data_IF_485088286038
#
_entry.id   IF_485088286038
#
_cell.length_a   1.000
_cell.length_b   1.000
_cell.length_c   1.000
_cell.angle_alpha   90.00
_cell.angle_beta   90.00
_cell.angle_gamma   90.00
#
_symmetry.space_group_name_H-M   'P 1'
#
loop_
_entity.id
_entity.type
_entity.pdbx_description
1 polymer ?
#
# COMPACT_ATOMS: atom_id res chain seq x y z
N UNK A 1 -11.42 7.94 -75.49
CA UNK A 1 -11.34 6.88 -74.51
C UNK A 1 -10.70 6.38 -73.63
N UNK A 2 -9.16 6.79 -73.59
CA UNK A 2 -8.36 6.90 -72.92
C UNK A 2 -7.82 7.49 -71.41
N UNK A 3 -8.50 8.92 -72.24
CA UNK A 3 -8.66 9.65 -70.53
C UNK A 3 -9.59 9.82 -69.69
N UNK A 4 -10.54 8.60 -70.02
CA UNK A 4 -11.56 8.97 -69.02
C UNK A 4 -10.83 7.62 -68.04
N UNK A 5 -10.62 6.33 -68.45
CA UNK A 5 -9.42 5.52 -67.80
C UNK A 5 -8.84 5.98 -66.39
N UNK A 6 -8.24 6.66 -66.97
CA UNK A 6 -7.06 7.47 -66.29
C UNK A 6 -7.55 8.16 -65.54
N UNK A 7 -8.76 8.68 -65.17
CA UNK A 7 -9.41 9.48 -64.64
C UNK A 7 -10.34 9.07 -63.37
N UNK A 8 -10.69 7.14 -63.84
CA UNK A 8 -11.12 6.95 -63.41
C UNK A 8 -10.37 5.75 -62.07
N UNK A 9 -9.44 5.83 -62.52
CA UNK A 9 -8.12 4.98 -62.09
C UNK A 9 -7.46 5.53 -60.71
N UNK A 10 -7.68 7.20 -61.29
CA UNK A 10 -6.84 7.84 -59.99
C UNK A 10 -8.42 7.97 -59.02
N UNK A 11 -9.22 8.20 -59.53
CA UNK A 11 -10.78 8.76 -58.53
C UNK A 11 -10.32 7.44 -57.52
N UNK A 12 -10.27 5.61 -58.09
CA UNK A 12 -10.36 4.76 -57.29
C UNK A 12 -8.59 4.64 -56.14
N UNK A 13 -7.55 4.90 -56.79
CA UNK A 13 -6.87 5.24 -56.05
C UNK A 13 -7.02 5.83 -55.09
N UNK A 14 -7.32 7.61 -55.34
CA UNK A 14 -7.53 8.10 -54.05
C UNK A 14 -8.48 7.89 -52.91
N UNK A 15 -9.62 6.94 -53.55
CA UNK A 15 -10.80 6.61 -52.67
C UNK A 15 -9.61 5.18 -51.37
N UNK A 16 -9.05 4.26 -52.34
CA UNK A 16 -8.30 3.46 -51.55
C UNK A 16 -7.36 4.16 -50.53
N UNK A 17 -6.73 5.01 -51.15
CA UNK A 17 -5.84 6.06 -49.91
C UNK A 17 -6.86 6.29 -49.05
N UNK A 18 -7.89 7.18 -48.95
CA UNK A 18 -8.79 7.74 -47.76
C UNK A 18 -9.10 6.90 -46.99
N UNK A 19 -9.64 5.45 -47.63
CA UNK A 19 -10.26 4.15 -46.73
C UNK A 19 -8.70 3.53 -45.47
N UNK A 20 -7.86 3.82 -46.46
CA UNK A 20 -6.31 3.60 -45.77
C UNK A 20 -6.33 4.62 -44.60
N UNK A 21 -6.43 5.65 -45.11
CA UNK A 21 -6.08 6.73 -43.59
C UNK A 21 -7.02 6.41 -42.65
N UNK A 22 -8.66 6.25 -43.68
CA UNK A 22 -9.52 6.60 -41.86
C UNK A 22 -9.49 5.11 -41.00
N UNK A 23 -8.85 4.19 -41.50
CA UNK A 23 -8.42 2.85 -40.79
C UNK A 23 -7.40 3.02 -39.84
N UNK A 24 -6.31 3.60 -40.36
CA UNK A 24 -5.22 4.03 -39.63
C UNK A 24 -5.91 5.22 -38.79
N UNK A 25 -5.99 6.09 -38.70
CA UNK A 25 -6.51 6.87 -37.96
C UNK A 25 -7.58 6.54 -36.95
N UNK A 26 -8.59 5.38 -36.92
CA UNK A 26 -9.50 4.03 -36.23
C UNK A 26 -8.75 3.94 -35.29
N UNK A 27 -7.04 2.94 -35.83
CA UNK A 27 -6.28 2.19 -35.05
C UNK A 27 -5.71 3.24 -34.13
N UNK A 28 -5.43 5.16 -34.35
CA UNK A 28 -4.26 5.64 -33.58
C UNK A 28 -5.45 5.77 -32.44
N UNK A 29 -6.35 6.24 -32.96
CA UNK A 29 -7.60 6.55 -31.44
C UNK A 29 -7.70 5.42 -30.66
N UNK A 30 -7.98 4.83 -31.08
CA UNK A 30 -8.13 3.01 -30.10
C UNK A 30 -7.20 3.26 -29.48
N UNK A 31 -5.73 2.98 -29.67
CA UNK A 31 -4.36 2.95 -28.81
C UNK A 31 -4.08 3.75 -28.35
N UNK A 32 -4.61 5.30 -28.90
CA UNK A 32 -4.69 6.68 -27.49
C UNK A 32 -5.89 6.28 -26.61
N UNK A 33 -7.05 5.64 -26.41
CA UNK A 33 -7.95 5.30 -25.67
C UNK A 33 -7.45 4.21 -24.76
N UNK A 34 -6.65 3.15 -25.21
CA UNK A 34 -6.20 2.32 -24.70
C UNK A 34 -5.06 2.31 -23.44
N UNK A 35 -4.51 3.55 -23.70
CA UNK A 35 -3.14 3.68 -23.13
C UNK A 35 -3.77 4.94 -22.29
N UNK A 36 -4.76 5.48 -22.00
CA UNK A 36 -5.72 6.59 -20.89
C UNK A 36 -6.26 5.81 -20.52
N UNK A 37 -6.59 4.97 -20.48
CA UNK A 37 -7.54 3.74 -19.61
C UNK A 37 -6.81 3.30 -18.68
N UNK A 38 -5.66 2.98 -19.16
CA UNK A 38 -4.17 1.90 -18.16
C UNK A 38 -3.64 2.77 -17.36
N UNK A 39 -3.61 4.18 -17.97
CA UNK A 39 -2.78 4.93 -16.56
C UNK A 39 -3.70 5.80 -16.00
N UNK A 40 -5.18 5.35 -16.04
CA UNK A 40 -6.07 6.03 -15.15
C UNK A 40 -6.11 4.60 -14.26
N UNK A 41 -6.35 3.57 -15.01
CA UNK A 41 -6.25 2.45 -13.89
C UNK A 41 -5.27 2.59 -13.26
N UNK A 42 -4.17 2.62 -13.45
CA UNK A 42 -2.50 2.80 -12.75
C UNK A 42 -2.83 3.83 -11.54
N UNK A 43 -3.28 5.04 -11.68
CA UNK A 43 -3.85 6.10 -11.19
C UNK A 43 -5.01 5.57 -9.77
N UNK A 44 -5.85 5.03 -10.11
CA UNK A 44 -6.33 4.47 -9.25
C UNK A 44 -6.03 3.33 -8.26
N UNK A 45 -5.11 2.35 -9.03
CA UNK A 45 -4.61 1.62 -8.15
C UNK A 45 -3.84 2.03 -6.82
N UNK A 46 -2.68 2.42 -7.48
CA UNK A 46 -2.09 3.51 -6.52
C UNK A 46 -2.70 4.53 -5.37
N UNK A 47 -3.70 4.92 -5.78
CA UNK A 47 -4.82 5.77 -4.48
C UNK A 47 -5.13 4.82 -3.94
N UNK A 48 -5.94 3.82 -3.91
CA UNK A 48 -6.18 2.63 -3.26
C UNK A 48 -4.92 1.91 -2.77
N UNK A 49 -4.00 1.76 -2.42
CA UNK A 49 -2.93 1.18 -1.96
C UNK A 49 -2.27 2.45 -0.83
N UNK A 50 -2.52 3.62 -1.58
CA UNK A 50 -2.15 4.93 -0.16
C UNK A 50 -3.73 4.72 0.78
N UNK A 51 -4.84 4.74 0.18
CA UNK A 51 -6.16 4.80 1.19
C UNK A 51 -6.11 3.39 2.51
N UNK A 52 -5.54 2.25 1.73
CA UNK A 52 -5.52 1.15 2.61
C UNK A 52 -3.83 1.57 3.41
N UNK A 53 -3.14 1.72 3.24
CA UNK A 53 -1.78 1.87 4.35
C UNK A 53 -2.01 3.09 5.22
N UNK A 54 -2.76 4.01 4.72
CA UNK A 54 -3.53 4.95 6.13
C UNK A 54 -4.58 4.62 6.66
N UNK A 55 -5.15 3.96 6.44
CA UNK A 55 -6.29 2.81 7.01
C UNK A 55 -5.87 2.13 8.14
N UNK A 56 -4.62 1.67 7.91
CA UNK A 56 -3.86 0.71 8.61
C UNK A 56 -2.91 1.41 9.61
N UNK A 57 -2.47 2.15 9.22
CA UNK A 57 -1.75 3.38 10.17
C UNK A 57 -2.28 3.77 10.81
N UNK A 58 -3.74 4.01 10.83
CA UNK A 58 -4.89 4.78 11.89
C UNK A 58 -5.00 3.73 12.79
N UNK A 59 -5.37 2.85 12.25
CA UNK A 59 -6.09 1.02 12.78
C UNK A 59 -5.34 0.73 13.88
N UNK A 60 -3.74 0.76 13.48
CA UNK A 60 -2.49 0.55 14.55
C UNK A 60 -2.64 1.45 15.06
N UNK A 61 -2.87 2.88 15.05
CA UNK A 61 -2.52 3.73 15.72
C UNK A 61 -3.93 3.96 17.09
N UNK A 62 -4.91 3.59 16.37
CA UNK A 62 -6.31 3.48 17.79
C UNK A 62 -5.97 2.09 18.31
N UNK A 63 -5.30 1.36 18.04
CA UNK A 63 -4.57 0.29 19.10
C UNK A 63 -3.30 0.07 20.11
N UNK A 64 -2.89 1.70 19.74
CA UNK A 64 -1.87 2.07 20.85
C UNK A 64 -0.26 1.65 20.34
N UNK A 65 -0.36 1.00 19.09
CA UNK A 65 1.15 1.36 18.06
C UNK A 65 1.55 2.30 18.11
N UNK A 66 3.09 2.45 17.82
CA UNK A 66 3.40 4.01 17.74
C UNK A 66 4.47 4.07 19.29
N UNK A 67 3.99 3.15 20.30
CA UNK A 67 4.50 3.69 21.36
C UNK A 67 4.91 2.84 22.37
N UNK A 68 5.63 2.87 23.49
CA UNK A 68 6.44 2.04 24.01
C UNK A 68 5.45 1.96 25.51
N UNK A 69 4.56 1.11 25.85
CA UNK A 69 4.06 1.44 27.39
C UNK A 69 3.92 0.45 27.91
N UNK A 70 3.63 0.69 28.99
CA UNK A 70 4.02 -0.59 30.32
C UNK A 70 2.86 -1.43 30.69
N UNK A 71 2.17 -2.03 30.89
CA UNK A 71 0.93 -3.19 31.09
C UNK A 71 1.48 -3.16 32.21
N UNK A 72 -0.10 -3.50 33.26
CA UNK A 72 -0.15 -3.55 34.53
C UNK A 72 -0.61 -4.73 34.66
N UNK A 73 -1.07 -5.53 34.15
CA UNK A 73 -1.95 -6.99 34.71
C UNK A 73 -1.58 -8.11 32.97
N UNK A 74 -1.56 -9.37 33.25
CA UNK A 74 -1.67 -10.25 32.91
C UNK A 74 -2.94 -9.99 31.85
N UNK A 75 -4.04 -10.01 32.26
CA UNK A 75 -5.07 -9.94 31.22
C UNK A 75 -4.69 -8.90 29.96
N UNK A 76 -4.23 -7.27 30.50
CA UNK A 76 -4.25 -6.61 29.27
C UNK A 76 -3.08 -6.78 28.52
N UNK A 77 -1.85 -7.90 28.99
CA UNK A 77 -1.27 -8.59 28.00
C UNK A 77 -1.88 -9.45 27.04
N UNK A 78 -2.44 -10.36 28.12
CA UNK A 78 -3.76 -11.18 26.60
C UNK A 78 -4.98 -10.18 25.50
N UNK A 79 -5.48 -9.41 26.15
CA UNK A 79 -5.83 -8.61 25.71
C UNK A 79 -4.90 -7.76 24.18
N UNK A 80 -4.03 -6.78 24.53
CA UNK A 80 -2.88 -6.07 23.58
C UNK A 80 -2.41 -7.36 22.65
N UNK A 81 -1.99 -8.90 22.90
CA UNK A 81 -1.99 -9.68 21.49
C UNK A 81 -3.25 -10.26 20.83
N UNK A 82 -4.31 -10.34 21.47
CA UNK A 82 -5.64 -10.86 20.31
C UNK A 82 -5.51 -9.18 19.13
N UNK A 83 -5.66 -8.34 19.94
CA UNK A 83 -5.71 -7.08 19.32
C UNK A 83 -4.79 -6.28 18.01
N UNK A 84 -3.53 -7.15 18.13
CA UNK A 84 -2.54 -7.06 17.41
C UNK A 84 -1.67 -8.06 16.76
N UNK A 85 -1.85 -7.65 15.41
CA UNK A 85 -1.01 -9.22 14.76
C UNK A 85 0.40 -9.25 15.02
N UNK A 86 1.49 -8.52 15.39
CA UNK A 86 3.00 -8.21 15.68
C UNK A 86 2.55 -7.61 16.99
N UNK A 87 3.79 -8.45 18.14
CA UNK A 87 3.91 -7.89 19.58
C UNK A 87 4.70 -7.99 19.39
N UNK A 88 5.61 -6.95 20.47
CA UNK A 88 7.05 -7.27 21.57
C UNK A 88 6.96 -7.17 22.38
N UNK A 89 7.03 -7.98 23.12
CA UNK A 89 7.03 -7.80 25.01
C UNK A 89 8.25 -7.84 25.67
N UNK A 90 8.36 -6.98 26.42
CA UNK A 90 9.51 -6.40 27.60
C UNK A 90 9.28 -7.23 28.75
N UNK A 91 9.60 -8.18 29.13
CA UNK A 91 9.54 -8.65 30.33
C UNK A 91 10.83 -8.38 31.04
N UNK A 92 10.77 -7.41 31.95
CA UNK A 92 11.45 -6.84 32.85
C UNK A 92 11.75 -7.11 34.22
N UNK A 93 12.46 -7.14 34.61
CA UNK A 93 12.67 -6.77 36.32
C UNK A 93 13.96 -5.73 36.67
N UNK A 94 13.30 -4.70 37.48
CA UNK A 94 13.82 -3.48 38.19
C UNK A 94 15.13 -3.60 38.41
N UNK A 95 15.88 -4.51 38.98
CA UNK A 95 16.57 -5.02 39.03
C UNK A 95 18.08 -4.69 37.97
N UNK A 96 17.63 -5.00 37.00
CA UNK A 96 18.80 -5.58 35.74
C UNK A 96 19.09 -4.31 35.03
N UNK A 97 20.19 -3.94 35.32
CA UNK A 97 20.62 -2.72 34.47
C UNK A 97 20.53 -2.75 33.28
N UNK A 98 21.01 -4.07 31.92
CA UNK A 98 20.60 -4.48 31.05
C UNK A 98 18.99 -3.85 30.27
N UNK A 99 18.39 -4.18 31.03
CA UNK A 99 16.87 -3.85 30.53
C UNK A 99 16.37 -2.39 30.30
N UNK A 100 17.20 -1.57 30.57
CA UNK A 100 17.24 -0.21 30.25
C UNK A 100 17.46 -0.03 29.02
N UNK A 101 18.81 -0.37 28.59
CA UNK A 101 19.50 -0.59 27.37
C UNK A 101 18.20 -0.93 26.52
N UNK A 102 17.50 -1.70 26.59
CA UNK A 102 16.45 -2.69 25.87
C UNK A 102 15.12 -1.95 25.83
N UNK A 103 15.04 -0.89 26.96
CA UNK A 103 13.87 -0.03 26.83
C UNK A 103 13.93 1.12 26.00
N UNK A 104 15.26 1.80 25.89
CA UNK A 104 15.62 2.47 24.82
C UNK A 104 15.67 2.28 23.53
N UNK A 105 15.96 0.82 23.10
CA UNK A 105 15.94 0.80 22.04
C UNK A 105 14.76 0.11 21.61
N UNK A 106 13.69 -0.52 22.42
CA UNK A 106 12.61 -0.83 22.36
C UNK A 106 11.29 0.46 21.58
N UNK A 107 11.84 1.57 22.45
CA UNK A 107 11.00 3.26 22.34
C UNK A 107 11.36 3.78 21.42
N UNK A 108 12.47 3.68 20.39
CA UNK A 108 12.95 4.23 19.27
C UNK A 108 12.50 3.11 18.28
N UNK A 109 12.29 1.91 18.42
CA UNK A 109 11.37 0.95 17.47
C UNK A 109 10.52 1.24 16.95
N UNK A 110 9.25 1.28 18.54
CA UNK A 110 7.80 1.78 18.38
C UNK A 110 7.56 2.87 17.34
N UNK A 111 8.67 4.03 17.34
CA UNK A 111 7.89 4.34 16.74
C UNK A 111 8.41 4.50 15.17
N UNK A 112 8.78 3.82 14.57
CA UNK A 112 9.66 3.15 13.37
C UNK A 112 8.74 2.53 12.80
N UNK A 113 8.16 1.63 13.78
CA UNK A 113 7.48 -0.11 12.88
C UNK A 113 5.84 0.22 13.66
N UNK A 114 5.40 1.30 13.16
CA UNK A 114 3.74 1.29 13.92
C UNK A 114 2.78 -0.01 13.29
N UNK A 115 3.61 -0.76 12.83
CA UNK A 115 2.75 -2.64 12.29
C UNK A 115 3.12 -3.23 13.76
N UNK A 116 3.97 -3.18 14.03
CA UNK A 116 4.34 -3.97 15.88
C UNK A 116 4.02 -3.16 16.91
N UNK A 117 3.51 -3.65 17.89
CA UNK A 117 2.96 -3.00 19.01
C UNK A 117 4.11 -3.50 20.40
N UNK A 118 4.43 -2.58 20.74
CA UNK A 118 5.78 -2.50 21.73
C UNK A 118 5.18 -2.47 23.06
N UNK A 119 5.15 -3.06 23.90
CA UNK A 119 5.09 -3.20 25.52
C UNK A 119 6.08 -3.70 26.36
N UNK A 120 6.12 -3.29 27.48
CA UNK A 120 6.79 -3.79 28.63
C UNK A 120 5.67 -4.42 29.65
N UNK A 121 6.64 -5.55 30.64
CA UNK A 121 5.33 -5.90 31.65
C UNK A 121 6.37 -6.54 32.78
N UNK A 122 6.30 -5.91 33.64
CA UNK A 122 7.43 -6.59 35.01
C UNK A 122 7.08 -7.85 35.36
N UNK A 123 7.81 -8.76 35.90
CA UNK A 123 8.06 -10.23 35.89
C UNK A 123 6.91 -10.64 37.26
N UNK A 124 6.96 -10.04 38.10
CA UNK A 124 6.51 -9.63 39.16
C UNK A 124 5.22 -9.30 39.06
N UNK A 125 4.74 -8.52 38.15
CA UNK A 125 3.14 -8.43 37.67
C UNK A 125 2.84 -9.45 37.02
N UNK A 126 3.69 -10.65 36.28
CA UNK A 126 3.26 -11.16 35.53
C UNK A 126 3.38 -13.29 36.52
N UNK A 127 1.98 -13.61 36.40
CA UNK A 127 1.98 -14.81 36.96
C UNK A 127 1.48 -15.71 36.14
N UNK A 128 2.52 -16.11 34.99
CA UNK A 128 2.38 -16.95 33.78
C UNK A 128 2.28 -18.36 34.73
N UNK A 129 1.33 -18.76 34.83
CA UNK A 129 0.64 -20.32 36.02
C UNK A 129 0.20 -21.47 34.58
#
# INVERSE_FOLDING_TARGET
MAANIQAALERQLMESAKIAEEMLDAEIDKLEKMADDDLEGLRQRRLDAMKRLEKKKRDWLSKGHGEYSELSSEPEFFEACKRSENVVVHFYRGSTFRCKIVDKHLDILAKKHLETRFLKISVDKVRLS
#
